data_IF_660541843846
#
_entry.id   IF_660541843846
#
_cell.length_a   1.000
_cell.length_b   1.000
_cell.length_c   1.000
_cell.angle_alpha   90.00
_cell.angle_beta   90.00
_cell.angle_gamma   90.00
#
_symmetry.space_group_name_H-M   'P 1'
#
loop_
_entity.id
_entity.type
_entity.pdbx_description
1 polymer ?
#
# COMPACT_ATOMS: atom_id res chain seq x y z
N UNK A 1 -33.17 -31.24 43.82
CA UNK A 1 -34.20 -30.87 42.26
C UNK A 1 -33.04 -30.02 41.87
N UNK A 2 -32.65 -30.92 40.49
CA UNK A 2 -31.34 -29.65 39.28
C UNK A 2 -31.70 -28.90 39.44
N UNK A 3 -31.10 -27.79 39.10
CA UNK A 3 -31.21 -26.69 38.31
C UNK A 3 -30.35 -26.77 37.22
N UNK A 4 -31.21 -26.74 35.86
CA UNK A 4 -30.21 -26.98 34.84
C UNK A 4 -30.02 -25.17 34.19
N UNK A 5 -28.72 -25.04 33.95
CA UNK A 5 -28.16 -23.99 33.35
C UNK A 5 -27.60 -24.04 32.17
N UNK A 6 -28.66 -23.92 31.11
CA UNK A 6 -28.18 -24.20 29.77
C UNK A 6 -27.38 -23.01 29.21
N UNK A 7 -25.67 -22.84 29.43
CA UNK A 7 -25.39 -21.94 28.76
C UNK A 7 -25.46 -22.18 27.15
N UNK A 8 -26.03 -21.12 26.39
CA UNK A 8 -25.96 -20.59 25.28
C UNK A 8 -24.84 -20.04 24.68
N UNK A 9 -23.17 -21.11 24.31
CA UNK A 9 -22.51 -20.38 24.00
C UNK A 9 -22.62 -20.02 22.38
N UNK A 10 -23.19 -18.94 21.90
CA UNK A 10 -23.27 -17.62 20.39
C UNK A 10 -21.78 -18.18 20.00
N UNK A 11 -21.18 -18.86 19.49
CA UNK A 11 -19.69 -18.90 18.34
C UNK A 11 -20.39 -18.17 17.59
N UNK A 12 -20.62 -16.83 17.75
CA UNK A 12 -20.35 -15.65 16.30
C UNK A 12 -19.09 -15.44 15.87
N UNK A 13 -18.49 -16.75 14.94
CA UNK A 13 -17.50 -16.78 14.12
C UNK A 13 -17.91 -15.33 13.08
N UNK A 14 -17.46 -14.05 13.82
CA UNK A 14 -17.70 -13.06 13.11
C UNK A 14 -16.53 -13.09 11.98
N UNK A 15 -16.46 -13.41 10.98
CA UNK A 15 -16.01 -13.54 9.55
C UNK A 15 -15.73 -12.14 9.72
N UNK A 16 -14.52 -11.15 10.43
CA UNK A 16 -13.90 -10.10 9.94
C UNK A 16 -13.84 -9.85 8.55
N UNK A 17 -14.59 -9.46 7.58
CA UNK A 17 -14.49 -9.17 6.43
C UNK A 17 -14.13 -7.80 6.68
N UNK A 18 -12.94 -7.61 6.64
CA UNK A 18 -11.83 -6.78 6.27
C UNK A 18 -12.20 -6.32 5.35
N UNK A 19 -13.13 -5.67 4.93
CA UNK A 19 -13.57 -4.47 4.27
C UNK A 19 -11.99 -3.52 3.88
N UNK A 20 -11.31 -3.15 3.06
CA UNK A 20 -9.96 -2.96 2.93
C UNK A 20 -10.43 -1.22 2.64
N UNK A 21 -9.57 -0.83 3.45
CA UNK A 21 -10.55 0.51 3.69
C UNK A 21 -10.67 1.47 2.36
N UNK A 22 -10.96 2.72 2.34
CA UNK A 22 -11.52 3.46 0.84
C UNK A 22 -9.96 3.81 0.57
N UNK A 23 -9.93 3.21 -0.43
CA UNK A 23 -8.40 3.78 -1.32
C UNK A 23 -7.71 2.61 -1.16
N UNK A 24 -7.88 1.71 -0.76
CA UNK A 24 -6.71 0.43 -0.10
C UNK A 24 -6.99 -0.69 -1.75
N UNK A 25 -6.00 -1.49 -2.12
CA UNK A 25 -5.74 -2.65 -2.53
C UNK A 25 -7.45 -3.36 -1.99
N UNK A 26 -8.12 -4.26 -3.09
CA UNK A 26 -9.18 -4.89 -3.47
C UNK A 26 -9.04 -5.91 -2.81
N UNK A 27 -8.18 -7.01 -2.90
CA UNK A 27 -7.64 -8.29 -2.20
C UNK A 27 -5.90 -7.74 -2.13
N UNK A 28 -6.17 -7.60 -0.87
CA UNK A 28 -4.42 -7.21 0.19
C UNK A 28 -4.02 -8.76 -0.23
N UNK A 29 -4.18 -9.67 0.09
CA UNK A 29 -3.69 -11.26 0.41
C UNK A 29 -3.61 -11.82 -0.82
N UNK A 30 -3.70 -11.02 -2.27
CA UNK A 30 -3.44 -11.67 -4.08
C UNK A 30 -1.87 -10.53 -3.92
N UNK A 31 -1.73 -9.60 -2.95
CA UNK A 31 -0.50 -9.16 -3.43
C UNK A 31 0.74 -9.22 -3.18
N UNK A 32 1.47 -9.47 -4.43
CA UNK A 32 3.36 -9.49 -4.02
C UNK A 32 3.82 -9.59 -2.39
N UNK A 33 4.72 -10.47 -2.09
CA UNK A 33 5.70 -10.58 -1.17
C UNK A 33 7.28 -10.15 -1.65
N UNK A 34 6.97 -10.26 -3.02
CA UNK A 34 8.37 -9.91 -3.39
C UNK A 34 8.67 -8.38 -3.30
N UNK A 35 9.95 -7.79 -3.94
CA UNK A 35 10.41 -6.31 -3.55
C UNK A 35 9.59 -5.30 -4.54
N UNK A 36 9.41 -4.21 -4.77
CA UNK A 36 9.05 -3.21 -5.51
C UNK A 36 9.39 -3.03 -6.67
N UNK A 37 8.80 -2.97 -8.05
CA UNK A 37 9.21 -3.22 -9.39
C UNK A 37 9.23 -1.99 -9.45
N UNK A 38 10.87 -0.86 -9.04
CA UNK A 38 10.79 0.16 -8.89
C UNK A 38 11.60 0.63 -10.53
N UNK A 39 12.56 -0.11 -11.03
CA UNK A 39 13.02 -0.57 -12.20
C UNK A 39 11.95 -0.11 -13.61
N UNK A 40 10.30 -0.29 -13.24
CA UNK A 40 9.85 -0.01 -14.05
C UNK A 40 8.82 1.38 -13.96
N UNK A 41 9.65 2.27 -13.10
CA UNK A 41 8.94 3.31 -13.64
C UNK A 41 9.66 4.74 -14.09
N UNK A 42 9.90 5.47 -14.93
CA UNK A 42 10.31 6.74 -15.35
C UNK A 42 11.38 7.05 -14.21
N UNK A 43 12.68 7.12 -14.88
CA UNK A 43 14.02 7.97 -14.26
C UNK A 43 13.80 8.40 -13.24
N UNK A 44 12.70 9.47 -13.33
CA UNK A 44 12.89 11.03 -13.13
C UNK A 44 11.80 10.31 -11.42
N UNK A 45 11.03 9.44 -11.59
CA UNK A 45 10.20 9.07 -10.77
C UNK A 45 11.53 8.18 -9.67
N UNK A 46 12.81 7.18 -10.13
CA UNK A 46 13.30 6.39 -9.55
C UNK A 46 14.31 7.00 -8.56
N UNK A 47 14.98 8.48 -9.20
CA UNK A 47 15.81 9.62 -8.46
C UNK A 47 14.71 10.32 -7.44
N UNK A 48 13.90 10.40 -7.61
CA UNK A 48 12.73 11.31 -6.56
C UNK A 48 12.73 9.55 -5.12
N UNK A 49 12.32 8.98 -5.83
CA UNK A 49 11.79 7.79 -4.65
C UNK A 49 13.76 7.91 -3.60
N UNK A 50 14.55 7.54 -4.66
CA UNK A 50 16.29 7.36 -3.73
C UNK A 50 16.32 8.67 -3.06
N UNK A 51 16.05 9.77 -3.35
CA UNK A 51 17.08 11.16 -2.63
C UNK A 51 16.01 11.65 -1.27
N UNK A 52 14.58 10.67 -1.57
CA UNK A 52 13.35 10.92 -0.19
C UNK A 52 13.44 9.71 0.37
N UNK A 53 14.40 8.47 -0.04
CA UNK A 53 14.06 7.65 1.03
C UNK A 53 14.74 7.77 2.52
N UNK A 54 15.23 8.55 2.68
CA UNK A 54 16.01 8.79 4.21
C UNK A 54 15.25 9.22 5.01
N UNK A 55 13.88 10.01 4.28
CA UNK A 55 13.24 11.05 4.74
C UNK A 55 11.80 9.95 5.60
N UNK A 56 11.54 8.70 5.13
CA UNK A 56 10.39 7.72 5.25
C UNK A 56 10.51 6.68 5.25
N UNK A 57 10.75 6.11 6.37
CA UNK A 57 11.01 4.80 6.82
C UNK A 57 10.45 3.82 6.78
N UNK A 58 9.93 2.52 6.33
CA UNK A 58 11.12 1.88 5.76
C UNK A 58 11.93 2.21 4.64
N UNK A 59 13.04 1.79 4.48
CA UNK A 59 13.81 1.74 2.91
C UNK A 59 12.92 1.15 1.82
N UNK A 60 12.49 1.96 1.04
CA UNK A 60 11.83 1.45 -0.06
C UNK A 60 12.22 0.27 -0.90
N UNK A 61 13.61 0.18 -0.95
CA UNK A 61 14.48 -1.09 -1.87
C UNK A 61 14.04 -2.22 -0.83
N UNK A 62 13.67 -1.87 0.19
CA UNK A 62 13.37 -2.99 1.13
C UNK A 62 12.10 -3.84 1.46
N UNK A 63 11.25 -3.01 1.20
CA UNK A 63 9.66 -2.97 1.15
C UNK A 63 8.90 -3.97 0.64
N UNK A 64 8.39 -4.48 0.31
CA UNK A 64 7.52 -5.30 -0.65
C UNK A 64 6.36 -5.06 -1.12
N UNK A 65 5.71 -5.41 -2.29
CA UNK A 65 4.36 -4.65 -2.49
C UNK A 65 3.51 -4.83 -1.91
N UNK A 66 2.55 -6.01 -1.12
CA UNK A 66 1.99 -5.94 0.00
C UNK A 66 2.40 -4.49 1.33
N UNK A 67 3.72 -4.57 1.49
CA UNK A 67 3.62 -3.71 2.53
C UNK A 67 3.51 -2.58 2.46
N UNK A 68 4.05 -2.12 1.26
CA UNK A 68 3.70 -0.70 0.47
C UNK A 68 1.87 -0.34 0.04
N UNK A 69 1.34 -1.24 -0.39
CA UNK A 69 0.28 -1.27 -1.06
C UNK A 69 -0.68 -1.36 0.44
N UNK A 70 -1.06 -2.10 1.42
CA UNK A 70 -2.19 -1.85 2.14
C UNK A 70 -1.68 -0.70 3.41
N UNK A 71 -0.75 -0.53 3.09
CA UNK A 71 -0.06 0.79 4.04
C UNK A 71 -0.40 0.78 5.92
N UNK A 72 -0.16 -0.23 6.49
CA UNK A 72 -0.07 -0.83 7.53
C UNK A 72 0.93 0.48 8.75
N UNK A 73 0.15 1.68 8.54
CA UNK A 73 0.96 2.59 9.33
C UNK A 73 2.50 2.97 9.31
N UNK A 74 2.65 2.48 7.93
CA UNK A 74 4.17 3.15 7.94
C UNK A 74 4.05 4.39 6.59
N UNK A 75 3.21 4.30 6.72
CA UNK A 75 3.05 5.90 5.66
C UNK A 75 3.38 6.12 4.27
N UNK A 76 3.65 4.93 3.23
CA UNK A 76 4.81 4.80 2.34
C UNK A 76 3.13 5.36 1.37
N UNK A 77 2.17 4.97 1.41
CA UNK A 77 1.27 5.39 0.19
C UNK A 77 1.12 7.06 0.39
N UNK A 78 1.44 7.50 1.68
CA UNK A 78 1.59 9.19 1.62
C UNK A 78 2.73 9.49 1.67
N UNK A 79 3.18 8.77 1.62
CA UNK A 79 5.21 9.11 1.70
C UNK A 79 5.13 8.68 -0.62
N UNK A 80 4.39 7.81 -0.98
CA UNK A 80 4.36 7.88 -2.32
C UNK A 80 2.97 8.86 -3.35
N UNK A 81 2.29 9.72 -2.59
CA UNK A 81 1.64 10.48 -2.70
C UNK A 81 1.94 12.10 -2.93
N UNK A 82 2.47 12.33 -1.25
CA UNK A 82 2.89 13.46 -1.26
C UNK A 82 4.23 13.86 -1.57
N UNK A 83 5.12 12.73 -1.66
CA UNK A 83 7.12 13.08 -1.47
C UNK A 83 7.16 13.19 -3.00
N UNK A 84 6.46 11.93 -3.49
CA UNK A 84 6.47 11.86 -4.89
C UNK A 84 5.37 12.79 -5.89
N UNK A 85 4.61 13.41 -5.45
CA UNK A 85 3.76 14.63 -6.48
C UNK A 85 4.86 15.76 -6.00
N UNK A 86 5.42 15.88 -4.84
CA UNK A 86 6.45 17.69 -4.52
C UNK A 86 7.66 17.11 -5.08
N UNK A 87 8.29 16.27 -5.47
CA UNK A 87 9.79 15.86 -6.32
C UNK A 87 9.50 15.42 -7.60
N UNK A 88 8.76 15.17 -7.63
CA UNK A 88 8.12 14.68 -9.55
C UNK A 88 7.52 15.91 -10.03
N UNK A 89 7.15 16.89 -9.86
CA UNK A 89 6.37 18.11 -10.11
C UNK A 89 7.86 18.65 -10.54
N UNK A 90 9.18 18.82 -9.68
CA UNK A 90 10.18 19.49 -10.66
C UNK A 90 11.23 18.72 -11.08
N UNK A 91 10.90 17.14 -11.17
CA UNK A 91 11.92 16.28 -12.15
C UNK A 91 11.27 16.11 -13.24
N UNK A 92 9.95 15.47 -13.19
CA UNK A 92 9.60 15.00 -14.14
C UNK A 92 8.55 15.69 -15.45
N UNK A 93 8.52 15.66 -16.33
CA UNK A 93 7.13 15.85 -17.56
C UNK A 93 5.71 15.25 -17.27
N UNK A 94 4.87 16.31 -17.57
CA UNK A 94 3.33 15.67 -17.39
C UNK A 94 2.94 14.43 -17.41
N UNK A 95 3.40 13.74 -18.44
CA UNK A 95 3.26 12.87 -19.09
C UNK A 95 3.54 11.67 -18.22
N UNK A 96 4.82 11.79 -17.73
CA UNK A 96 6.29 10.93 -16.89
C UNK A 96 5.09 10.84 -15.32
N UNK A 97 4.64 11.75 -14.77
CA UNK A 97 3.70 11.86 -13.71
C UNK A 97 2.28 11.07 -13.44
N UNK A 98 1.86 10.83 -14.42
CA UNK A 98 0.42 10.02 -14.97
C UNK A 98 1.14 8.68 -15.32
N UNK A 99 2.43 8.24 -15.20
CA UNK A 99 2.95 7.30 -15.92
C UNK A 99 2.83 6.21 -14.01
N UNK A 100 3.60 6.96 -13.25
CA UNK A 100 3.86 6.46 -12.16
C UNK A 100 2.23 6.39 -11.05
N UNK A 101 1.40 7.61 -11.05
CA UNK A 101 0.17 6.85 -10.79
C UNK A 101 -0.45 5.37 -11.58
N UNK A 102 -0.75 5.57 -12.52
CA UNK A 102 -1.18 4.28 -13.27
C UNK A 102 -0.46 3.26 -12.51
N UNK A 103 0.76 2.75 -12.74
CA UNK A 103 1.93 2.35 -12.02
C UNK A 103 1.62 1.78 -10.45
N UNK A 104 1.03 2.67 -10.05
CA UNK A 104 0.72 2.38 -8.20
C UNK A 104 -0.96 1.48 -8.48
N UNK A 105 -1.52 2.31 -9.03
CA UNK A 105 -3.10 1.55 -9.24
C UNK A 105 -2.88 0.37 -9.45
N UNK A 106 -2.27 0.00 -10.66
CA UNK A 106 -2.40 -1.18 -11.20
C UNK A 106 -1.44 -1.95 -9.83
N UNK A 107 -0.12 -1.82 -9.83
CA UNK A 107 0.63 -2.52 -8.83
C UNK A 107 -0.24 -2.99 -7.31
N UNK A 108 -0.85 -1.90 -6.94
CA UNK A 108 -1.74 -2.31 -5.69
C UNK A 108 -3.09 -2.47 -5.72
N UNK A 109 -3.46 -2.86 -7.37
CA UNK A 109 -4.76 -3.28 -7.62
C UNK A 109 -6.30 -2.42 -6.80
N UNK A 110 -5.83 -1.04 -7.22
CA UNK A 110 -6.34 -0.52 -6.79
C UNK A 110 -8.20 -0.29 -7.59
N UNK A 111 -9.39 0.52 -6.95
CA UNK A 111 -10.51 0.22 -6.93
C UNK A 111 -10.66 1.83 -8.12
#
# INVERSE_FOLDING_TARGET
MKVSTTIFTILSSLSIVQAGEPGGPKDPDSLSRGPLPLHELPECWQGCLQSENRWFPPNINNINVHDFCVDTGLHVRFWSQHTLATCTYGACNKAEHYVAQDWYYELCHMN
#
